data_IF_525854560905
#
_entry.id   IF_525854560905
#
_cell.length_a   1.000
_cell.length_b   1.000
_cell.length_c   1.000
_cell.angle_alpha   90.00
_cell.angle_beta   90.00
_cell.angle_gamma   90.00
#
_symmetry.space_group_name_H-M   'P 1'
#
loop_
_entity.id
_entity.type
_entity.pdbx_description
1 polymer ?
#
# COMPACT_ATOMS: atom_id res chain seq x y z
N UNK A 1 -9.65 17.73 -9.09
CA UNK A 1 -9.02 17.05 -8.30
C UNK A 1 -9.14 15.58 -8.72
N UNK A 2 -10.22 15.79 -9.54
CA UNK A 2 -10.98 13.82 -10.40
C UNK A 2 -9.75 13.73 -11.25
N UNK A 3 -8.52 15.17 -12.21
CA UNK A 3 -7.83 14.08 -13.22
C UNK A 3 -6.46 13.72 -12.23
N UNK A 4 -6.23 14.25 -11.37
CA UNK A 4 -4.81 13.57 -10.82
C UNK A 4 -5.03 12.35 -10.17
N UNK A 5 -6.37 11.78 -9.80
CA UNK A 5 -6.78 10.39 -9.56
C UNK A 5 -6.34 9.75 -10.71
N UNK A 6 -6.88 9.97 -12.04
CA UNK A 6 -6.81 9.26 -12.92
C UNK A 6 -4.98 8.82 -13.46
N UNK A 7 -4.21 9.84 -13.14
CA UNK A 7 -2.52 9.32 -13.39
C UNK A 7 -1.97 8.67 -12.08
N UNK A 8 -2.93 8.35 -10.93
CA UNK A 8 -2.36 7.41 -9.93
C UNK A 8 -2.53 5.71 -10.24
N UNK A 9 -0.79 5.73 -10.00
CA UNK A 9 -0.97 4.43 -10.26
C UNK A 9 -1.13 3.94 -9.14
N UNK A 10 -1.99 2.18 -9.26
CA UNK A 10 -2.18 1.54 -8.39
C UNK A 10 -1.59 0.44 -8.08
N UNK A 11 -0.92 -0.01 -6.82
CA UNK A 11 -0.50 -1.50 -7.14
C UNK A 11 -1.19 -1.94 -5.31
N UNK A 12 -0.78 -3.57 -5.15
CA UNK A 12 -1.17 -4.04 -3.89
C UNK A 12 -0.51 -5.22 -3.79
N UNK A 13 0.05 -5.46 -2.67
CA UNK A 13 0.76 -7.17 -2.33
C UNK A 13 -0.20 -7.73 -1.10
N UNK A 14 -0.21 -9.01 -0.79
CA UNK A 14 -1.11 -9.35 0.09
C UNK A 14 -0.31 -9.63 1.32
N UNK A 15 -0.48 -9.91 2.26
CA UNK A 15 0.64 -9.90 3.74
C UNK A 15 1.29 -11.28 3.71
N UNK A 16 2.69 -11.03 3.94
CA UNK A 16 3.70 -11.41 3.92
C UNK A 16 4.08 -11.21 2.63
N UNK A 17 4.06 -10.53 2.11
CA UNK A 17 4.63 -10.23 1.01
C UNK A 17 5.13 -8.90 0.57
N UNK A 18 6.60 -8.31 0.07
CA UNK A 18 6.87 -7.50 -0.37
C UNK A 18 6.55 -6.37 -1.48
N UNK A 19 6.14 -5.31 -1.93
CA UNK A 19 5.76 -4.67 -3.36
C UNK A 19 6.82 -3.79 -3.09
N UNK A 20 7.05 -3.66 -4.46
CA UNK A 20 8.05 -3.00 -4.91
C UNK A 20 7.68 -2.01 -5.93
N UNK A 21 7.69 -0.12 -5.92
CA UNK A 21 7.31 0.48 -6.50
C UNK A 21 8.60 1.13 -7.28
N UNK A 22 8.26 1.60 -8.47
CA UNK A 22 9.40 2.51 -9.22
C UNK A 22 8.92 3.75 -10.05
N UNK A 23 10.02 4.40 -9.70
CA UNK A 23 9.64 5.69 -11.54
C UNK A 23 10.87 5.51 -12.27
N UNK A 24 10.43 5.28 -13.43
CA UNK A 24 11.62 4.84 -14.24
C UNK A 24 12.56 5.92 -14.93
N UNK A 25 11.73 7.38 -15.03
CA UNK A 25 12.03 8.77 -15.39
C UNK A 25 13.41 9.22 -14.60
N UNK A 26 14.14 9.51 -14.68
CA UNK A 26 15.16 10.13 -14.13
C UNK A 26 15.38 11.41 -13.72
N UNK A 27 15.96 11.71 -12.51
CA UNK A 27 14.91 12.51 -11.38
C UNK A 27 13.69 12.65 -10.88
N UNK A 28 12.70 11.69 -11.34
CA UNK A 28 11.30 11.67 -10.91
C UNK A 28 11.61 11.01 -9.63
N UNK A 29 10.80 11.23 -8.25
CA UNK A 29 10.31 10.28 -6.96
C UNK A 29 9.06 10.38 -7.15
N UNK A 30 9.03 8.90 -6.68
CA UNK A 30 7.62 8.39 -5.67
C UNK A 30 7.28 9.34 -4.69
N UNK A 31 5.64 10.23 -5.06
CA UNK A 31 4.79 10.43 -4.21
C UNK A 31 3.78 9.42 -3.84
N UNK A 32 3.54 9.29 -2.84
CA UNK A 32 2.23 8.80 -1.92
C UNK A 32 1.24 9.38 -1.96
N UNK A 33 0.10 8.97 -2.60
CA UNK A 33 -1.03 9.62 -2.34
C UNK A 33 -2.16 8.64 -1.80
N UNK A 34 -2.12 7.85 -1.38
CA UNK A 34 -3.04 6.99 -0.39
C UNK A 34 -1.78 5.55 -0.62
N UNK A 35 -2.39 5.17 0.63
CA UNK A 35 -2.38 4.02 1.34
C UNK A 35 -2.50 3.22 2.49
N UNK A 36 -2.87 1.64 2.27
CA UNK A 36 -4.13 1.09 3.07
C UNK A 36 -3.28 -0.05 3.37
N UNK A 37 -3.20 -0.62 4.62
CA UNK A 37 -2.78 -1.95 4.97
C UNK A 37 -3.49 -2.11 5.80
N UNK A 38 -4.29 -3.65 5.66
CA UNK A 38 -5.38 -4.08 5.59
C UNK A 38 -6.51 -4.71 5.15
N UNK A 39 -7.66 -4.60 5.43
CA UNK A 39 -8.76 -5.40 4.45
C UNK A 39 -10.15 -4.72 4.67
N UNK A 40 -10.20 -3.93 3.09
CA UNK A 40 -11.25 -3.12 2.50
C UNK A 40 -12.12 -4.02 1.75
N UNK A 41 -11.91 -5.20 0.98
CA UNK A 41 -12.20 -6.01 0.04
C UNK A 41 -12.27 -7.45 0.30
N UNK A 42 -13.34 -8.19 -0.05
CA UNK A 42 -13.26 -9.81 0.22
C UNK A 42 -12.54 -10.08 -0.84
N UNK A 43 -12.69 -10.31 -2.05
CA UNK A 43 -12.30 -10.22 -3.11
C UNK A 43 -10.67 -10.10 -3.58
N UNK A 44 -9.90 -9.40 -2.65
CA UNK A 44 -8.84 -8.94 -2.98
C UNK A 44 -7.78 -9.93 -1.49
N UNK A 45 -6.53 -10.55 -2.20
CA UNK A 45 -5.78 -11.68 -1.56
C UNK A 45 -6.73 -12.47 -0.44
N UNK A 46 -7.45 -13.61 -1.52
CA UNK A 46 -8.58 -14.60 -0.65
C UNK A 46 -7.83 -15.36 0.23
N UNK A 47 -8.54 -15.73 1.35
CA UNK A 47 -8.03 -16.47 2.09
C UNK A 47 -8.82 -17.58 2.98
N UNK A 48 -9.22 -18.31 3.54
CA UNK A 48 -10.14 -19.15 3.96
C UNK A 48 -10.09 -18.55 5.50
N UNK A 49 -12.00 -18.17 5.85
CA UNK A 49 -11.74 -17.90 7.21
C UNK A 49 -11.30 -16.75 7.58
N UNK A 50 -10.50 -15.78 6.65
CA UNK A 50 -9.78 -14.76 7.35
C UNK A 50 -10.18 -13.69 6.67
N UNK A 51 -10.61 -13.45 5.54
CA UNK A 51 -11.62 -12.62 4.23
C UNK A 51 -12.62 -11.65 4.72
N UNK A 52 -13.22 -11.70 6.07
CA UNK A 52 -14.71 -11.10 6.24
C UNK A 52 -14.58 -9.89 6.73
N UNK A 53 -13.76 -9.23 7.48
CA UNK A 53 -13.45 -8.28 7.99
C UNK A 53 -12.86 -6.80 7.16
N UNK A 54 -14.00 -6.22 6.29
CA UNK A 54 -13.65 -5.46 5.84
C UNK A 54 -13.30 -4.02 6.34
N UNK A 55 -13.59 -4.06 7.35
CA UNK A 55 -13.31 -2.79 8.24
C UNK A 55 -12.09 -2.94 8.36
N UNK A 56 -11.03 -3.40 8.28
CA UNK A 56 -9.73 -3.20 8.75
C UNK A 56 -8.88 -2.48 7.93
N UNK A 57 -8.05 -1.40 8.67
CA UNK A 57 -6.78 -0.31 7.98
C UNK A 57 -6.26 -0.19 9.52
N UNK A 58 -5.35 0.03 9.19
CA UNK A 58 -3.89 0.85 10.06
C UNK A 58 -3.92 2.09 9.62
N UNK A 59 -3.81 2.65 11.02
CA UNK A 59 -3.95 4.30 10.89
C UNK A 59 -2.87 4.64 10.38
N UNK A 60 -1.54 4.51 10.40
CA UNK A 60 -0.05 4.91 10.25
C UNK A 60 0.19 4.40 8.70
N UNK A 61 -0.55 3.67 7.89
CA UNK A 61 -0.18 3.28 6.57
C UNK A 61 0.10 3.57 5.27
N UNK A 62 -0.15 5.50 5.65
CA UNK A 62 0.15 5.91 4.65
C UNK A 62 1.26 7.03 4.96
N UNK A 63 1.23 7.42 6.58
CA UNK A 63 2.55 7.58 6.51
C UNK A 63 3.95 7.04 6.62
N UNK A 64 3.75 5.58 6.57
CA UNK A 64 5.01 4.79 7.08
C UNK A 64 5.80 4.55 5.40
N UNK A 65 4.47 4.20 5.01
CA UNK A 65 4.96 3.79 2.98
C UNK A 65 5.11 5.58 2.86
N UNK A 66 4.72 6.57 3.01
CA UNK A 66 5.37 7.86 2.71
C UNK A 66 6.73 8.10 2.82
N UNK A 67 7.04 7.80 4.17
CA UNK A 67 8.44 8.16 4.74
C UNK A 67 9.43 6.65 4.03
N UNK A 68 8.85 5.75 3.50
CA UNK A 68 10.05 4.80 3.20
C UNK A 68 10.02 4.98 1.86
N UNK A 69 9.24 5.77 1.15
CA UNK A 69 9.07 5.89 -0.43
C UNK A 69 9.27 7.35 -1.02
N UNK A 70 8.81 8.28 -0.10
CA UNK A 70 8.65 9.41 -0.95
C UNK A 70 10.47 9.98 -1.13
N UNK A 71 10.26 10.97 -2.55
CA UNK A 71 11.26 11.12 -2.82
C UNK A 71 12.58 10.14 -4.34
N UNK A 72 12.23 8.68 -3.55
CA UNK A 72 13.18 8.05 -4.32
C UNK A 72 12.47 7.47 -5.10
N UNK A 73 13.56 6.89 -6.58
CA UNK A 73 13.15 6.40 -7.20
C UNK A 73 12.52 4.84 -7.51
N UNK A 74 12.75 4.37 -6.50
CA UNK A 74 12.34 2.75 -6.22
C UNK A 74 12.39 2.51 -4.78
N UNK A 75 11.40 1.79 -4.63
CA UNK A 75 11.33 1.54 -2.73
C UNK A 75 10.56 0.09 -2.64
N UNK A 76 10.91 -0.45 -1.84
CA UNK A 76 9.86 -2.00 -1.31
C UNK A 76 9.22 -1.52 0.27
N UNK A 77 8.55 -2.20 -0.35
CA UNK A 77 7.37 -2.24 1.32
C UNK A 77 7.44 -3.43 1.27
N UNK A 78 7.74 -4.17 2.79
CA UNK A 78 6.58 -5.26 3.22
C UNK A 78 5.50 -5.14 3.95
N UNK A 79 4.84 -5.81 3.82
CA UNK A 79 2.81 -6.35 3.54
C UNK A 79 2.77 -6.85 5.34
N UNK A 80 3.94 -6.50 6.16
CA UNK A 80 3.60 -7.13 7.12
C UNK A 80 3.24 -6.31 8.67
N UNK A 81 2.88 -6.80 9.73
CA UNK A 81 2.79 -6.61 11.09
C UNK A 81 3.74 -5.93 11.94
N UNK A 82 5.19 -6.37 11.35
CA UNK A 82 6.18 -5.72 12.00
C UNK A 82 6.73 -4.33 11.12
N UNK A 83 6.08 -3.85 10.15
CA UNK A 83 5.88 -2.79 9.30
C UNK A 83 4.82 -1.73 10.00
N UNK A 84 3.61 -2.36 9.92
CA UNK A 84 2.49 -1.54 10.20
C UNK A 84 1.75 -1.24 11.37
N UNK A 85 2.15 -2.66 12.13
CA UNK A 85 1.21 -3.06 13.23
C UNK A 85 0.51 -3.85 12.64
N UNK A 86 -0.47 -4.34 14.42
CA UNK A 86 -1.36 -5.48 13.72
C UNK A 86 -3.14 -4.74 13.56
N UNK A 87 -3.34 -4.42 12.82
CA UNK A 87 -5.08 -3.22 12.93
C UNK A 87 -6.02 -4.38 12.98
N UNK A 88 -5.95 -5.43 12.79
CA UNK A 88 -6.75 -6.47 12.86
C UNK A 88 -6.34 -8.09 12.94
N UNK A 89 -6.30 -8.49 14.19
CA UNK A 89 -5.88 -10.41 14.18
C UNK A 89 -7.04 -10.43 14.00
N UNK A 90 -6.36 -12.07 13.31
CA UNK A 90 -7.33 -13.13 12.08
C UNK A 90 -7.82 -12.61 11.13
N UNK A 91 -7.21 -11.25 10.95
CA UNK A 91 -7.96 -11.06 9.46
C UNK A 91 -6.39 -11.16 8.36
N UNK A 92 -6.86 -12.14 7.13
CA UNK A 92 -5.25 -11.58 5.97
C UNK A 92 -5.67 -10.37 5.97
N UNK A 93 -4.65 -9.48 5.83
CA UNK A 93 -4.69 -8.07 5.51
C UNK A 93 -3.74 -8.13 3.94
N UNK A 94 -3.99 -6.98 3.65
CA UNK A 94 -2.71 -6.61 2.07
C UNK A 94 -2.22 -5.21 2.36
N UNK A 95 -1.35 -4.95 1.52
CA UNK A 95 -0.79 -3.51 1.63
C UNK A 95 -1.55 -2.98 -0.03
N UNK A 96 -2.52 -1.91 0.16
CA UNK A 96 -2.92 -1.48 -1.33
C UNK A 96 -2.09 0.28 -1.04
N UNK A 97 -1.39 0.68 -2.12
CA UNK A 97 -1.44 2.09 -2.51
C UNK A 97 -1.12 2.43 -3.63
N UNK A 98 -1.72 3.81 -3.83
CA UNK A 98 -1.43 4.73 -4.91
C UNK A 98 -0.72 5.71 -4.84
N UNK A 99 0.16 6.01 -6.04
CA UNK A 99 1.43 6.78 -6.40
C UNK A 99 1.63 7.37 -7.64
N UNK A 100 1.99 8.70 -7.38
CA UNK A 100 2.62 9.48 -9.21
C UNK A 100 4.38 9.26 -8.86
N UNK A 101 4.76 9.33 -10.01
CA UNK A 101 5.84 10.01 -10.39
C UNK A 101 5.94 11.37 -10.65
N UNK A 102 6.14 11.98 -9.70
CA UNK A 102 7.03 13.56 -10.12
C UNK A 102 8.08 14.02 -9.89
N UNK A 103 8.54 14.83 -10.57
CA UNK A 103 9.83 15.67 -11.22
C UNK A 103 10.49 16.26 -9.43
#
# INVERSE_FOLDING_TARGET
ELVSQLCLKKERVCEGSSLTISCPQKGAGISIARAIYGRTKTQVCPSDGATSNVNCKASNALNVVRDLCRGKSSCTVEASNDVFGDPCMHTYKYLELSYDCSK
#
